data_IF_739668095540
#
_entry.id   IF_739668095540
#
_cell.length_a   1.000
_cell.length_b   1.000
_cell.length_c   1.000
_cell.angle_alpha   90.00
_cell.angle_beta   90.00
_cell.angle_gamma   90.00
#
_symmetry.space_group_name_H-M   'P 1'
#
loop_
_entity.id
_entity.type
_entity.pdbx_description
1 polymer ?
#
# COMPACT_ATOMS: atom_id res chain seq x y z
N UNK A 1 14.62 34.09 9.92
CA UNK A 1 14.80 32.83 9.28
C UNK A 1 13.64 32.13 10.17
N UNK A 2 12.84 31.42 9.12
CA UNK A 2 11.78 30.88 9.90
C UNK A 2 12.66 29.08 9.44
N UNK A 3 12.53 28.07 10.99
CA UNK A 3 13.10 26.85 10.29
C UNK A 3 12.12 25.89 9.76
N UNK A 4 12.95 25.48 8.79
CA UNK A 4 12.17 24.28 8.31
C UNK A 4 11.86 23.32 9.20
N UNK A 5 10.37 23.02 9.30
CA UNK A 5 10.30 21.98 9.89
C UNK A 5 10.45 20.43 9.58
N UNK A 6 11.31 20.03 9.92
CA UNK A 6 11.30 18.13 9.02
C UNK A 6 10.12 17.37 9.14
N UNK A 7 10.03 16.76 8.61
CA UNK A 7 8.74 16.34 7.70
C UNK A 7 8.59 15.37 8.92
N UNK A 8 8.74 14.48 10.36
CA UNK A 8 8.08 14.04 11.38
C UNK A 8 7.70 15.38 12.22
N UNK A 9 8.33 16.63 12.53
CA UNK A 9 7.79 17.82 13.18
C UNK A 9 6.43 18.39 12.44
N UNK A 10 6.41 17.98 11.16
CA UNK A 10 5.57 18.87 10.72
C UNK A 10 4.22 17.32 10.71
N UNK A 11 4.92 16.28 10.77
CA UNK A 11 3.66 15.65 10.50
C UNK A 11 2.66 15.84 12.07
N UNK A 12 3.22 15.46 13.26
CA UNK A 12 2.92 15.74 14.59
C UNK A 12 2.03 17.21 14.96
N UNK A 13 2.87 18.34 13.91
CA UNK A 13 1.84 19.29 14.10
C UNK A 13 0.69 19.35 13.53
N UNK A 14 0.31 18.91 12.64
CA UNK A 14 -0.47 18.50 11.39
C UNK A 14 -1.61 17.43 11.90
N UNK A 15 -1.00 16.60 12.48
CA UNK A 15 -1.59 15.51 12.72
C UNK A 15 -2.39 15.53 14.49
N UNK A 16 -3.93 15.12 14.38
CA UNK A 16 -4.09 15.03 16.19
C UNK A 16 -4.72 13.62 15.84
N UNK A 17 -4.60 13.36 17.23
CA UNK A 17 -5.10 11.80 18.20
C UNK A 17 -4.45 10.58 17.57
N UNK A 18 -4.91 9.57 18.04
CA UNK A 18 -4.47 8.54 17.53
C UNK A 18 -5.55 7.47 16.65
N UNK A 19 -4.78 6.64 16.21
CA UNK A 19 -5.15 5.81 14.76
C UNK A 19 -5.19 4.37 15.02
N UNK A 20 -6.45 3.48 15.08
CA UNK A 20 -6.47 2.21 14.82
C UNK A 20 -5.86 1.40 13.53
N UNK A 21 -5.90 2.21 12.41
CA UNK A 21 -5.78 1.80 10.84
C UNK A 21 -4.98 3.07 10.19
N UNK A 22 -3.79 2.60 9.62
CA UNK A 22 -2.60 3.35 8.67
C UNK A 22 -2.26 3.10 7.64
N UNK A 23 -2.89 3.63 6.77
CA UNK A 23 -2.41 3.34 5.71
C UNK A 23 -0.68 3.78 5.21
N UNK A 24 0.48 3.84 4.65
CA UNK A 24 1.00 4.77 4.17
C UNK A 24 1.90 4.31 2.78
N UNK A 25 1.82 5.39 2.06
CA UNK A 25 3.16 5.07 0.76
C UNK A 25 4.13 6.65 0.83
N UNK A 26 5.19 5.87 1.36
CA UNK A 26 6.43 7.05 2.05
C UNK A 26 7.03 6.65 0.04
N UNK A 27 7.15 8.53 0.17
CA UNK A 27 8.39 8.92 -1.07
C UNK A 27 9.36 8.18 -1.03
N UNK A 28 9.94 7.16 -1.18
CA UNK A 28 11.21 5.96 -1.21
C UNK A 28 11.93 6.72 -2.42
N UNK A 29 13.31 7.20 -1.01
CA UNK A 29 14.27 7.33 -2.33
C UNK A 29 15.16 6.10 -2.69
N UNK A 30 15.07 5.79 -3.92
CA UNK A 30 15.82 4.64 -4.44
C UNK A 30 17.51 5.20 -4.95
N UNK A 31 18.62 4.50 -3.50
CA UNK A 31 19.93 4.49 -3.84
C UNK A 31 20.35 3.92 -5.29
N UNK A 32 20.76 5.01 -6.43
CA UNK A 32 21.09 4.59 -7.61
C UNK A 32 22.65 3.60 -7.17
N UNK A 33 22.45 2.29 -7.20
CA UNK A 33 23.41 1.42 -7.09
C UNK A 33 23.85 1.41 -8.68
N UNK A 34 23.42 1.33 -9.85
CA UNK A 34 23.66 1.13 -11.17
C UNK A 34 24.16 2.49 -12.59
N UNK A 35 23.82 3.50 -11.66
CA UNK A 35 24.14 4.55 -12.51
C UNK A 35 23.38 4.83 -14.17
N UNK A 36 21.94 4.27 -14.00
CA UNK A 36 21.08 4.51 -14.91
C UNK A 36 19.58 5.15 -14.16
N UNK A 37 19.84 6.13 -14.47
CA UNK A 37 18.54 6.95 -14.26
C UNK A 37 17.03 6.58 -14.33
N UNK A 38 16.32 6.44 -13.76
CA UNK A 38 14.85 6.96 -13.52
C UNK A 38 14.68 7.99 -13.84
N UNK A 39 14.00 8.77 -14.72
CA UNK A 39 13.46 10.36 -15.11
C UNK A 39 12.66 10.54 -13.29
N UNK A 40 13.73 11.71 -13.14
CA UNK A 40 13.28 13.05 -11.68
C UNK A 40 12.06 13.41 -12.71
N UNK A 41 11.24 13.17 -12.33
CA UNK A 41 10.14 14.05 -12.90
C UNK A 41 9.95 15.16 -11.71
N UNK A 42 10.95 16.21 -12.77
CA UNK A 42 11.23 17.32 -12.42
C UNK A 42 10.39 18.44 -11.98
N UNK A 43 9.08 18.05 -11.70
CA UNK A 43 7.77 18.80 -11.00
C UNK A 43 6.98 18.42 -10.17
N UNK A 44 7.67 19.11 -8.81
CA UNK A 44 6.64 19.33 -7.57
C UNK A 44 7.82 19.94 -6.52
N UNK A 45 7.85 20.67 -6.33
CA UNK A 45 8.50 20.99 -5.49
C UNK A 45 8.12 21.72 -4.35
N UNK A 46 7.68 20.02 -3.52
CA UNK A 46 7.27 20.39 -2.27
C UNK A 46 7.22 19.36 -1.38
N UNK A 47 8.26 18.62 -1.52
CA UNK A 47 9.10 17.16 -0.67
C UNK A 47 10.05 16.47 -1.94
N UNK A 48 11.38 16.70 -1.68
CA UNK A 48 11.97 15.80 -2.57
C UNK A 48 11.83 13.89 -1.95
N UNK A 49 12.11 12.79 -2.58
CA UNK A 49 11.93 11.72 -1.72
C UNK A 49 12.87 11.55 -0.12
N UNK A 50 12.04 11.17 -0.11
CA UNK A 50 12.92 11.20 2.09
C UNK A 50 13.99 9.91 1.72
N UNK A 51 14.80 9.84 2.69
CA UNK A 51 15.67 9.31 2.20
C UNK A 51 15.30 7.69 3.39
N UNK A 52 15.98 6.49 3.74
CA UNK A 52 15.12 6.13 4.52
C UNK A 52 15.39 6.39 6.35
N UNK A 53 16.34 7.07 6.38
CA UNK A 53 16.33 7.39 7.76
C UNK A 53 15.34 8.53 8.31
N UNK A 54 15.18 9.52 7.44
CA UNK A 54 14.08 10.10 7.67
C UNK A 54 12.72 9.57 7.34
N UNK A 55 12.56 8.44 6.78
CA UNK A 55 11.47 7.33 6.59
C UNK A 55 11.13 6.64 8.09
N UNK A 56 12.27 6.06 8.51
CA UNK A 56 12.33 5.82 9.79
C UNK A 56 12.23 6.48 10.84
N UNK A 57 12.72 7.58 10.73
CA UNK A 57 12.19 8.81 12.20
C UNK A 57 11.15 9.30 12.10
N UNK A 58 10.07 9.07 11.24
CA UNK A 58 8.69 9.12 11.55
C UNK A 58 8.14 8.97 12.47
N UNK A 59 7.26 10.01 13.91
CA UNK A 59 6.66 9.25 14.69
C UNK A 59 5.68 8.91 14.62
N UNK A 60 5.66 7.66 13.89
CA UNK A 60 4.29 6.94 13.76
C UNK A 60 3.68 6.54 14.78
N UNK A 61 4.66 5.77 15.23
CA UNK A 61 4.45 5.41 17.06
C UNK A 61 3.58 6.17 17.88
N UNK A 62 3.37 7.36 17.35
CA UNK A 62 2.28 8.55 18.13
C UNK A 62 1.09 8.96 17.95
N UNK A 63 1.10 8.61 16.71
CA UNK A 63 -0.32 8.63 16.15
C UNK A 63 -0.91 7.23 15.71
N UNK A 64 -0.24 5.84 16.28
CA UNK A 64 -0.99 4.59 16.13
C UNK A 64 -1.34 4.31 17.83
N UNK A 65 -2.91 3.98 17.43
CA UNK A 65 -3.19 3.43 18.96
C UNK A 65 -2.71 2.17 19.22
N UNK A 66 -2.48 1.46 20.39
CA UNK A 66 -1.77 0.78 21.25
C UNK A 66 -2.22 -0.48 20.56
N UNK A 67 -3.39 -0.98 19.76
CA UNK A 67 -4.20 -1.93 19.04
C UNK A 67 -4.45 -1.34 17.84
N UNK A 68 -3.36 -1.64 17.03
CA UNK A 68 -3.57 -1.38 15.54
C UNK A 68 -3.23 -1.90 14.19
N UNK A 69 -3.29 -1.50 13.22
CA UNK A 69 -3.17 -2.06 11.84
C UNK A 69 -2.05 -0.78 11.30
N UNK A 70 -1.18 -1.72 10.25
CA UNK A 70 -0.56 -0.77 9.41
C UNK A 70 -0.23 -1.71 8.32
N UNK A 71 -0.90 -0.92 6.89
CA UNK A 71 -0.74 -1.07 5.63
C UNK A 71 0.44 -0.01 5.15
N UNK A 72 1.43 -0.47 4.37
CA UNK A 72 2.38 0.05 3.92
C UNK A 72 2.99 0.15 2.64
N UNK A 73 2.73 0.47 1.52
CA UNK A 73 3.37 0.51 0.09
C UNK A 73 4.74 0.38 -0.13
N UNK A 74 5.77 -0.44 -0.19
CA UNK A 74 6.95 -0.86 -0.52
C UNK A 74 6.88 -1.52 -2.16
N UNK A 75 7.72 -0.60 -2.77
CA UNK A 75 8.49 -1.22 -3.91
C UNK A 75 9.25 -2.68 -3.80
N UNK A 76 9.24 -3.54 -4.84
CA UNK A 76 9.26 -4.70 -4.37
C UNK A 76 11.25 -4.67 -4.71
N UNK A 77 11.91 -3.77 -4.60
CA UNK A 77 13.56 -3.82 -4.23
C UNK A 77 13.82 -3.41 -2.76
N UNK A 78 12.44 -2.80 -2.30
CA UNK A 78 12.88 -2.38 -1.09
C UNK A 78 12.16 -3.19 0.32
N UNK A 79 12.02 -4.26 -0.11
CA UNK A 79 11.35 -5.32 1.15
C UNK A 79 12.04 -4.90 2.68
N UNK A 80 13.57 -5.45 2.31
CA UNK A 80 13.98 -5.13 3.70
C UNK A 80 14.38 -3.80 4.47
N UNK A 81 13.79 -2.49 3.29
CA UNK A 81 14.03 -1.46 4.25
C UNK A 81 12.09 -1.32 4.53
N UNK A 82 11.30 -2.05 3.68
CA UNK A 82 9.96 -1.36 4.15
C UNK A 82 9.93 -2.38 5.63
N UNK A 83 10.45 -3.43 5.42
CA UNK A 83 10.37 -4.57 7.10
C UNK A 83 10.91 -3.64 8.00
N UNK A 84 11.90 -2.97 7.92
CA UNK A 84 13.01 -2.23 9.00
C UNK A 84 11.50 -1.01 9.35
N UNK A 85 11.05 -0.19 8.76
CA UNK A 85 10.36 0.42 8.42
C UNK A 85 8.93 0.29 9.62
N UNK A 86 8.08 -0.62 9.22
CA UNK A 86 7.33 -0.94 10.17
C UNK A 86 7.57 -1.41 11.68
N UNK A 87 8.84 -1.99 11.70
CA UNK A 87 9.33 -2.26 13.38
C UNK A 87 10.28 -1.32 13.40
N UNK A 88 10.67 -0.28 13.07
CA UNK A 88 10.63 0.91 13.64
C UNK A 88 9.91 1.64 14.28
N UNK A 89 8.59 1.71 13.37
CA UNK A 89 7.36 2.11 13.53
C UNK A 89 6.27 1.63 14.76
N UNK A 90 7.03 0.43 15.16
CA UNK A 90 5.99 -0.14 16.18
C UNK A 90 5.14 -1.49 15.77
N UNK A 91 5.48 -2.28 14.93
CA UNK A 91 4.29 -3.03 14.17
C UNK A 91 5.44 -4.12 13.74
N UNK A 92 4.46 -5.01 14.06
CA UNK A 92 5.22 -6.70 13.92
C UNK A 92 4.82 -6.80 12.36
N UNK A 93 5.39 -7.31 11.45
CA UNK A 93 4.84 -7.89 9.98
C UNK A 93 4.27 -8.87 10.68
N UNK A 94 3.16 -9.41 9.63
CA UNK A 94 2.38 -10.07 9.59
C UNK A 94 2.07 -11.04 8.08
N UNK A 95 1.82 -10.50 7.10
CA UNK A 95 1.74 -11.11 5.91
C UNK A 95 1.54 -9.44 4.88
N UNK A 96 1.13 -9.60 3.68
CA UNK A 96 1.30 -8.86 2.37
C UNK A 96 0.09 -8.71 1.94
N UNK A 97 -0.12 -7.75 1.32
CA UNK A 97 -0.88 -7.83 -0.36
C UNK A 97 0.01 -7.53 -1.54
N UNK A 98 -0.51 -8.02 -2.50
CA UNK A 98 -0.08 -7.81 -3.61
C UNK A 98 -1.34 -7.62 -4.94
N UNK A 99 -0.36 -6.10 -4.89
CA UNK A 99 -1.11 -5.40 -6.38
C UNK A 99 -0.60 -5.86 -7.65
N UNK A 100 -1.29 -6.50 -8.15
CA UNK A 100 -1.13 -7.13 -9.36
C UNK A 100 -1.81 -6.44 -10.81
N UNK A 101 -0.88 -5.93 -11.59
CA UNK A 101 -1.11 -4.76 -12.55
C UNK A 101 -1.45 -5.40 -13.98
N UNK A 102 -2.60 -5.16 -14.37
CA UNK A 102 -3.06 -5.62 -15.66
C UNK A 102 -3.10 -4.68 -16.74
N UNK A 103 -2.94 -5.60 -18.00
CA UNK A 103 -3.67 -4.77 -18.92
C UNK A 103 -4.68 -4.64 -19.55
N UNK A 104 -5.93 -4.14 -20.30
CA UNK A 104 -7.13 -4.38 -20.44
C UNK A 104 -7.81 -5.85 -21.00
N UNK A 105 -6.58 -6.93 -21.61
CA UNK A 105 -6.61 -8.11 -22.17
C UNK A 105 -6.69 -8.76 -20.42
N UNK A 106 -6.50 -8.72 -19.29
CA UNK A 106 -6.25 -9.33 -17.96
C UNK A 106 -4.98 -9.77 -17.54
N UNK A 107 -4.45 -10.02 -18.91
CA UNK A 107 -2.73 -10.03 -18.77
C UNK A 107 -1.82 -9.38 -18.29
N UNK A 108 -0.66 -9.16 -17.88
CA UNK A 108 0.42 -8.62 -16.93
C UNK A 108 0.75 -7.40 -17.80
N UNK A 109 1.11 -6.09 -17.03
CA UNK A 109 1.62 -5.04 -17.54
C UNK A 109 3.00 -5.02 -17.59
N UNK A 110 3.64 -5.97 -18.58
CA UNK A 110 4.77 -5.54 -18.89
C UNK A 110 5.53 -4.53 -19.29
N UNK A 111 5.21 -3.12 -19.13
CA UNK A 111 5.51 -2.69 -19.20
C UNK A 111 6.75 -1.96 -17.65
N UNK A 112 6.50 -2.26 -16.43
CA UNK A 112 6.92 -1.76 -15.66
C UNK A 112 8.95 -1.95 -15.19
N UNK A 113 9.38 -1.63 -15.00
CA UNK A 113 10.65 -1.37 -14.79
C UNK A 113 11.42 -2.04 -13.92
N UNK A 114 12.12 -2.86 -13.89
CA UNK A 114 13.02 -3.62 -13.04
C UNK A 114 14.50 -4.14 -13.46
N UNK A 115 15.53 -4.29 -12.99
CA UNK A 115 16.95 -4.64 -13.18
C UNK A 115 16.97 -6.19 -13.32
N UNK A 116 16.15 -6.98 -12.54
CA UNK A 116 16.45 -8.10 -12.82
C UNK A 116 14.95 -8.75 -13.14
N UNK A 117 14.06 -8.43 -12.80
CA UNK A 117 12.63 -8.76 -13.58
C UNK A 117 11.69 -7.81 -14.04
N UNK A 118 10.94 -7.47 -14.78
CA UNK A 118 9.48 -6.59 -14.77
C UNK A 118 8.43 -6.70 -14.26
N UNK A 119 8.96 -5.30 -13.28
CA UNK A 119 7.70 -5.19 -11.99
C UNK A 119 6.16 -5.13 -12.69
N UNK A 120 5.46 -5.96 -12.29
CA UNK A 120 4.12 -6.35 -12.83
C UNK A 120 3.53 -6.18 -11.15
N UNK A 121 4.05 -6.32 -10.43
CA UNK A 121 3.28 -6.35 -9.05
C UNK A 121 3.80 -4.81 -8.23
N UNK A 122 3.37 -4.59 -7.09
CA UNK A 122 3.17 -3.68 -6.13
C UNK A 122 3.04 -4.84 -4.70
N UNK A 123 3.27 -4.41 -3.22
CA UNK A 123 3.44 -4.47 -2.30
C UNK A 123 2.70 -3.70 -1.44
N UNK A 124 1.72 -4.37 -0.83
CA UNK A 124 1.33 -3.97 0.40
C UNK A 124 1.18 -4.71 1.89
N UNK A 125 2.69 -4.01 2.22
CA UNK A 125 2.77 -4.67 3.41
C UNK A 125 1.86 -4.88 4.86
N UNK A 126 1.36 -5.51 5.16
CA UNK A 126 0.58 -5.36 6.77
C UNK A 126 1.42 -6.23 7.79
N UNK A 127 1.26 -5.36 9.15
CA UNK A 127 1.84 -5.48 10.40
C UNK A 127 0.77 -4.96 11.57
N UNK A 128 0.88 -5.43 12.78
CA UNK A 128 -0.05 -5.04 14.09
C UNK A 128 0.85 -4.64 15.28
N UNK A 129 0.27 -3.65 15.68
CA UNK A 129 0.65 -3.32 16.67
C UNK A 129 0.01 -3.48 17.76
N UNK A 130 0.33 -4.29 18.97
CA UNK A 130 -0.22 -4.82 20.69
C UNK A 130 -0.69 -6.29 20.71
N UNK A 131 -1.65 -6.19 21.37
CA UNK A 131 -1.20 -8.51 21.46
C UNK A 131 -2.88 -8.64 20.90
N UNK A 132 -2.87 -9.68 20.77
CA UNK A 132 -4.23 -10.78 19.90
C UNK A 132 -4.94 -9.79 19.02
N UNK A 133 -4.18 -8.99 18.39
CA UNK A 133 -4.71 -8.71 17.01
C UNK A 133 -4.89 -9.41 15.87
N UNK A 134 -6.29 -9.37 15.28
CA UNK A 134 -6.36 -10.35 14.12
C UNK A 134 -7.27 -8.92 13.28
N UNK A 135 -7.26 -8.84 11.89
CA UNK A 135 -8.19 -8.63 10.89
C UNK A 135 -9.93 -9.27 11.64
N UNK A 136 -10.66 -7.62 11.18
CA UNK A 136 -12.17 -8.24 11.23
C UNK A 136 -12.16 -9.44 10.54
N UNK A 137 -13.52 -9.92 10.19
CA UNK A 137 -13.74 -11.42 9.60
C UNK A 137 -13.71 -11.21 8.03
N UNK A 138 -13.58 -9.90 7.41
CA UNK A 138 -13.72 -9.92 5.80
C UNK A 138 -12.42 -10.26 5.88
N UNK A 139 -11.46 -9.78 6.45
CA UNK A 139 -10.36 -9.90 6.18
C UNK A 139 -9.70 -11.33 5.98
N UNK A 140 -10.37 -12.22 6.85
CA UNK A 140 -10.49 -13.90 6.59
C UNK A 140 -10.29 -14.41 5.28
N UNK A 141 -11.48 -13.91 5.07
CA UNK A 141 -12.02 -13.96 3.36
C UNK A 141 -11.28 -13.52 2.38
N UNK A 142 -10.45 -12.41 2.33
CA UNK A 142 -9.71 -11.67 1.80
C UNK A 142 -8.55 -11.90 0.71
N UNK A 143 -8.52 -12.41 -0.52
CA UNK A 143 -7.37 -12.73 -0.99
C UNK A 143 -6.41 -12.00 -0.87
N UNK A 144 -5.27 -12.57 -0.78
CA UNK A 144 -3.70 -11.41 -0.50
C UNK A 144 -3.50 -11.26 -1.77
N UNK A 145 -4.49 -10.83 -2.66
CA UNK A 145 -4.00 -10.22 -4.28
C UNK A 145 -5.35 -8.89 -4.58
N UNK A 146 -4.74 -8.28 -5.33
CA UNK A 146 -5.54 -7.08 -5.88
C UNK A 146 -5.54 -6.85 -7.73
N UNK A 147 -6.05 -7.41 -8.38
CA UNK A 147 -6.07 -7.19 -9.87
C UNK A 147 -6.81 -6.24 -9.85
N UNK A 148 -5.65 -4.99 -10.50
CA UNK A 148 -6.27 -3.59 -11.49
C UNK A 148 -5.11 -3.20 -12.16
N UNK A 149 -5.39 -2.08 -12.99
CA UNK A 149 -4.93 -1.29 -13.96
C UNK A 149 -3.86 -0.44 -13.62
N UNK A 150 -2.99 -0.50 -14.24
CA UNK A 150 -2.14 0.97 -13.84
C UNK A 150 -2.63 1.71 -14.70
N UNK A 151 -2.79 3.18 -13.53
CA UNK A 151 -3.60 4.45 -13.81
C UNK A 151 -2.68 5.22 -14.27
N UNK A 152 -3.09 6.49 -14.26
CA UNK A 152 -1.82 7.87 -14.87
C UNK A 152 -1.26 8.15 -13.41
N UNK A 153 -0.36 8.90 -13.34
CA UNK A 153 1.16 10.01 -12.37
C UNK A 153 1.12 8.79 -11.30
N UNK A 154 1.33 7.30 -11.44
CA UNK A 154 1.62 6.12 -10.44
C UNK A 154 0.68 6.28 -9.18
N UNK A 155 -0.90 6.34 -9.71
CA UNK A 155 -1.70 6.25 -8.72
C UNK A 155 -1.97 5.03 -8.33
N UNK A 156 -2.11 4.50 -6.68
CA UNK A 156 -2.11 3.50 -6.69
C UNK A 156 -3.52 2.78 -6.90
N UNK A 157 -4.21 1.71 -6.54
CA UNK A 157 -5.40 0.82 -6.70
C UNK A 157 -6.12 1.58 -5.59
N UNK A 158 -7.59 2.18 -5.85
CA UNK A 158 -8.78 2.81 -5.53
C UNK A 158 -9.07 1.80 -4.58
N UNK A 159 -9.15 0.17 -5.02
CA UNK A 159 -9.47 -1.11 -4.63
C UNK A 159 -8.81 -1.28 -3.19
N UNK A 160 -8.01 -0.70 -2.43
CA UNK A 160 -7.06 -1.08 -1.37
C UNK A 160 -7.98 -0.40 -0.08
N UNK A 161 -8.77 1.08 -0.21
CA UNK A 161 -9.05 1.52 0.43
C UNK A 161 -10.47 0.62 1.27
N UNK A 162 -11.37 0.01 -0.13
CA UNK A 162 -12.47 -0.90 0.69
C UNK A 162 -11.62 -1.85 1.20
N UNK A 163 -11.02 -2.64 0.72
CA UNK A 163 -10.32 -4.11 1.46
C UNK A 163 -9.82 -3.51 2.85
N UNK A 164 -9.29 -2.10 3.19
CA UNK A 164 -8.59 -1.74 4.46
C UNK A 164 -9.69 -1.46 5.31
N UNK A 165 -11.21 -0.65 4.94
CA UNK A 165 -12.14 -0.14 5.46
C UNK A 165 -13.17 -1.85 5.81
N UNK A 166 -12.87 -2.95 5.21
CA UNK A 166 -13.79 -3.87 5.16
C UNK A 166 -13.28 -4.80 6.20
N UNK A 167 -11.66 -4.68 6.32
CA UNK A 167 -10.56 -6.05 6.88
C UNK A 167 -10.16 -4.70 8.41
N UNK A 168 -10.77 -3.75 8.49
CA UNK A 168 -9.85 -2.83 9.73
C UNK A 168 -10.88 -2.22 10.33
N UNK A 169 -10.78 -1.60 11.45
CA UNK A 169 -11.49 -0.46 12.02
C UNK A 169 -10.28 0.87 12.30
N UNK A 170 -11.51 1.77 11.81
CA UNK A 170 -11.18 3.45 12.59
C UNK A 170 -10.78 3.37 14.09
N UNK A 171 -9.96 5.07 14.28
CA UNK A 171 -10.24 5.44 12.76
C UNK A 171 -9.20 5.49 12.35
N UNK A 172 -8.96 6.05 11.09
CA UNK A 172 -7.93 5.65 9.69
C UNK A 172 -7.32 7.28 9.59
N UNK A 173 -5.80 6.85 9.29
CA UNK A 173 -5.14 7.54 8.83
C UNK A 173 -4.27 7.18 7.84
N UNK A 174 -3.83 8.51 6.33
CA UNK A 174 -3.16 8.21 5.19
C UNK A 174 -2.52 8.83 5.68
N UNK A 175 -0.83 8.19 5.14
CA UNK A 175 0.16 9.30 5.23
C UNK A 175 1.06 8.97 3.85
N UNK A 176 1.55 10.37 3.50
CA UNK A 176 1.71 10.68 2.15
C UNK A 176 0.60 10.35 0.99
N UNK A 177 -0.54 11.35 1.63
CA UNK A 177 -2.06 11.21 0.66
C UNK A 177 -2.06 12.37 -0.16
N UNK A 178 -2.20 11.52 -1.58
CA UNK A 178 -2.21 12.49 -2.94
C UNK A 178 -3.99 13.09 -2.96
N UNK A 179 -4.61 12.06 -2.72
CA UNK A 179 -6.56 12.79 -2.77
C UNK A 179 -7.19 12.72 -1.60
N UNK A 180 -7.97 13.32 -1.42
CA UNK A 180 -9.33 13.62 -0.46
C UNK A 180 -9.88 11.91 -0.49
N UNK A 181 -10.03 10.99 0.74
CA UNK A 181 -10.89 10.38 1.25
C UNK A 181 -11.72 10.74 2.10
N UNK A 182 -12.84 10.29 2.28
CA UNK A 182 -14.04 10.69 3.53
C UNK A 182 -13.45 9.75 4.40
N UNK A 183 -13.85 10.00 5.95
CA UNK A 183 -13.76 9.42 7.20
C UNK A 183 -11.86 9.22 7.28
N UNK A 184 -11.18 9.43 6.33
CA UNK A 184 -9.60 9.10 6.83
C UNK A 184 -9.03 10.65 7.06
N UNK A 185 -8.17 10.65 8.21
CA UNK A 185 -7.18 12.10 8.69
C UNK A 185 -6.39 11.39 7.32
N UNK A 186 -5.65 12.46 7.06
CA UNK A 186 -4.81 12.67 5.62
C UNK A 186 -3.80 13.75 5.97
N UNK A 187 -2.49 13.07 5.69
CA UNK A 187 -1.23 13.96 5.54
C UNK A 187 -0.76 14.06 4.32
N UNK A 188 0.12 15.03 3.88
CA UNK A 188 0.18 14.55 2.12
C UNK A 188 0.57 15.98 1.75
N UNK A 189 1.33 16.31 0.87
CA UNK A 189 1.88 17.48 0.39
C UNK A 189 1.19 17.94 -0.40
N UNK A 190 0.31 17.09 -1.50
CA UNK A 190 -0.45 16.78 -3.06
C UNK A 190 -1.77 16.47 -2.12
N UNK A 191 -2.49 16.77 -1.28
CA UNK A 191 -3.94 16.50 -0.96
C UNK A 191 -4.52 18.07 -1.43
N UNK A 192 -5.15 18.48 -2.52
CA UNK A 192 -6.12 19.26 -2.91
C UNK A 192 -6.97 19.41 -2.52
N UNK A 193 -7.38 19.98 -1.18
CA UNK A 193 -8.97 19.72 -0.23
C UNK A 193 -10.33 20.05 -1.28
N UNK A 194 -10.39 20.74 -2.23
CA UNK A 194 -11.69 21.00 -3.35
C UNK A 194 -11.14 19.01 -4.31
N UNK A 195 -10.38 18.64 -4.40
CA UNK A 195 -10.56 17.28 -5.30
C UNK A 195 -10.59 16.16 -4.30
N UNK A 196 -12.00 15.48 -4.35
CA UNK A 196 -12.52 14.43 -3.50
C UNK A 196 -12.71 13.51 -5.01
N UNK A 197 -12.18 12.53 -4.85
CA UNK A 197 -12.57 11.41 -6.14
C UNK A 197 -13.20 10.47 -5.42
N UNK A 198 -14.68 10.17 -6.26
CA UNK A 198 -15.69 9.68 -6.42
C UNK A 198 -14.80 8.08 -6.57
N UNK A 199 -14.95 6.81 -5.44
CA UNK A 199 -14.82 5.28 -5.51
C UNK A 199 -15.42 5.23 -6.79
N UNK A 200 -14.74 4.19 -7.60
CA UNK A 200 -14.94 3.92 -9.20
C UNK A 200 -15.41 2.50 -8.71
N UNK A 201 -16.12 1.85 -9.77
CA UNK A 201 -16.73 0.09 -9.19
C UNK A 201 -15.54 -0.60 -9.54
N UNK A 202 -15.28 -1.36 -8.87
CA UNK A 202 -14.76 -2.67 -8.62
C UNK A 202 -14.10 -3.23 -10.08
N UNK A 203 -12.99 -3.54 -10.57
CA UNK A 203 -13.22 -4.03 -11.59
C UNK A 203 -13.08 -5.92 -11.34
N UNK A 204 -14.12 -6.79 -12.01
CA UNK A 204 -14.34 -8.17 -11.80
C UNK A 204 -13.20 -8.40 -12.64
N UNK A 205 -12.60 -9.09 -11.73
CA UNK A 205 -11.28 -10.04 -12.39
C UNK A 205 -11.68 -11.16 -12.81
N UNK A 206 -12.03 -10.81 -14.48
CA UNK A 206 -12.42 -12.59 -14.79
C UNK A 206 -10.64 -13.45 -15.38
N UNK A 207 -10.53 -14.65 -14.24
CA UNK A 207 -9.49 -15.45 -14.92
C UNK A 207 -9.23 -15.75 -16.68
N UNK A 208 -8.03 -15.39 -17.22
CA UNK A 208 -8.02 -15.75 -18.44
C UNK A 208 -8.16 -17.02 -18.79
N UNK A 209 -9.15 -17.14 -19.81
CA UNK A 209 -9.40 -18.73 -20.09
C UNK A 209 -7.93 -19.44 -20.86
N UNK A 210 -6.72 -18.34 -21.04
CA UNK A 210 -5.92 -19.05 -21.64
C UNK A 210 -4.45 -19.06 -20.67
N UNK A 211 -4.59 -19.48 -19.44
CA UNK A 211 -3.49 -19.75 -18.66
C UNK A 211 -2.89 -20.60 -19.31
N UNK A 212 -1.71 -21.16 -18.93
CA UNK A 212 -0.69 -22.10 -19.47
C UNK A 212 -0.77 -23.71 -18.84
N UNK A 213 -1.31 -24.39 -18.79
CA UNK A 213 -1.37 -25.73 -18.28
C UNK A 213 -0.65 -25.63 -17.09
N UNK A 214 0.55 -25.54 -16.55
CA UNK A 214 1.29 -25.62 -15.61
C UNK A 214 0.65 -25.11 -14.34
N UNK A 215 0.03 -23.43 -14.61
CA UNK A 215 -0.65 -23.13 -13.53
C UNK A 215 -1.64 -23.95 -12.78
N UNK A 216 -2.45 -24.66 -14.00
CA UNK A 216 -4.43 -24.64 -14.13
C UNK A 216 -4.02 -26.24 -12.57
N UNK A 217 -2.86 -27.12 -12.30
CA UNK A 217 -2.97 -27.84 -11.20
C UNK A 217 -2.89 -27.34 -10.08
N UNK A 218 -2.12 -26.08 -9.35
CA UNK A 218 -2.32 -25.88 -7.99
C UNK A 218 -3.86 -24.98 -7.83
N UNK A 219 -4.44 -24.41 -8.74
CA UNK A 219 -5.79 -23.42 -8.39
C UNK A 219 -6.81 -24.29 -9.12
N UNK A 220 -6.87 -25.87 -9.57
CA UNK A 220 -8.22 -26.73 -9.64
C UNK A 220 -8.56 -27.72 -7.64
N UNK A 221 -7.46 -27.40 -7.34
CA UNK A 221 -7.44 -28.42 -5.56
C UNK A 221 -8.31 -27.31 -4.48
N UNK A 222 -8.00 -25.78 -4.97
CA UNK A 222 -9.21 -24.94 -3.69
C UNK A 222 -10.63 -25.31 -4.56
N UNK A 223 -11.15 -25.50 -6.06
CA UNK A 223 -12.26 -25.37 -6.12
C UNK A 223 -13.57 -27.07 -5.21
N UNK A 224 -12.38 -28.13 -5.62
CA UNK A 224 -12.59 -29.48 -5.33
C UNK A 224 -13.03 -29.36 -3.76
N UNK A 225 -12.42 -28.60 -2.87
CA UNK A 225 -12.94 -28.50 -1.32
C UNK A 225 -14.32 -27.98 -1.32
N UNK A 226 -14.90 -26.98 -1.70
CA UNK A 226 -16.17 -26.45 -1.79
C UNK A 226 -17.16 -26.94 -2.06
N UNK A 227 -17.27 -27.94 -2.88
CA UNK A 227 -18.12 -28.80 -3.36
C UNK A 227 -18.50 -30.37 -2.40
N UNK A 228 -17.81 -30.34 -1.13
CA UNK A 228 -18.13 -31.62 -0.31
C UNK A 228 -18.56 -31.32 0.82
N UNK A 229 -18.64 -30.26 0.71
CA UNK A 229 -19.56 -29.63 2.33
C UNK A 229 -21.06 -29.57 2.23
N UNK A 230 -21.70 -29.29 1.01
CA UNK A 230 -23.24 -29.39 0.70
C UNK A 230 -23.62 -30.02 0.41
N UNK A 231 -23.15 -31.68 1.18
CA UNK A 231 -24.28 -32.56 1.13
C UNK A 231 -24.11 -33.52 2.53
#
# INVERSE_FOLDING_TARGET
MTELMTAGQDLIHNVKGVYSTILADPPWRFENRTGKMAPEHRRLARYPTLSFQEIYELPVAQLAAERSHLYLWVPNALLAEGLETMKRWGFTYKTNLIWYKVRKDGGPDRRGVGFYFRNVTEMVLFGVRGKNIRTLDAGRKQPNIMVARKREHSRKPDELYEIIESCSWGPYLELFARFSRPEWTQWGNEVDPDEVIATQPSFEYQIPPDLPEPARNGLSQLQLLESSHSG
#
